data_IF_938976707781
#
_entry.id   IF_938976707781
#
_cell.length_a   1.000
_cell.length_b   1.000
_cell.length_c   1.000
_cell.angle_alpha   90.00
_cell.angle_beta   90.00
_cell.angle_gamma   90.00
#
_symmetry.space_group_name_H-M   'P 1'
#
loop_
_entity.id
_entity.type
_entity.pdbx_description
1 polymer ?
#
# COMPACT_ATOMS: atom_id res chain seq x y z
N UNK A 1 -21.20 8.84 -10.33
CA UNK A 1 -20.00 7.87 -10.27
C UNK A 1 -19.69 7.34 -11.89
N UNK A 2 -19.24 7.12 -11.74
CA UNK A 2 -17.72 6.61 -13.46
C UNK A 2 -19.33 5.80 -14.33
N UNK A 3 -19.47 4.48 -13.34
CA UNK A 3 -20.14 3.88 -14.16
C UNK A 3 -21.84 4.87 -14.74
N UNK A 4 -22.59 5.94 -14.07
CA UNK A 4 -23.19 6.64 -14.06
C UNK A 4 -23.15 7.42 -15.85
N UNK A 5 -21.85 7.66 -15.72
CA UNK A 5 -21.62 8.02 -17.55
C UNK A 5 -21.28 6.91 -18.30
N UNK A 6 -20.78 6.06 -17.76
CA UNK A 6 -20.73 5.23 -18.89
C UNK A 6 -21.42 3.53 -18.65
N UNK A 7 -22.90 3.43 -18.72
CA UNK A 7 -23.39 2.04 -18.88
C UNK A 7 -22.90 1.23 -19.39
N UNK A 8 -22.33 1.22 -20.45
CA UNK A 8 -22.09 -0.05 -21.08
C UNK A 8 -20.48 -0.89 -20.31
N UNK A 9 -19.96 0.05 -19.35
CA UNK A 9 -18.32 -0.72 -18.92
C UNK A 9 -19.17 -1.45 -17.80
N UNK A 10 -18.48 -2.65 -18.08
CA UNK A 10 -18.39 -3.52 -16.76
C UNK A 10 -16.82 -3.56 -16.17
N UNK A 11 -17.43 -3.13 -15.11
CA UNK A 11 -16.11 -3.07 -13.74
C UNK A 11 -16.57 -4.28 -12.96
N UNK A 12 -14.83 -5.38 -13.33
CA UNK A 12 -14.92 -6.05 -11.84
C UNK A 12 -13.60 -5.64 -11.41
N UNK A 13 -14.08 -5.70 -9.92
CA UNK A 13 -13.32 -5.28 -9.31
C UNK A 13 -12.39 -6.15 -7.95
N UNK A 14 -11.34 -6.71 -7.78
CA UNK A 14 -10.41 -7.78 -6.72
C UNK A 14 -9.80 -6.72 -6.06
N UNK A 15 -10.01 -6.91 -4.62
CA UNK A 15 -9.34 -6.07 -4.08
C UNK A 15 -8.01 -7.59 -3.26
N UNK A 16 -7.06 -7.55 -4.28
CA UNK A 16 -5.38 -8.65 -3.69
C UNK A 16 -4.67 -7.30 -3.22
N UNK A 17 -3.32 -8.11 -3.27
CA UNK A 17 -1.83 -7.51 -2.50
C UNK A 17 -1.11 -7.22 -4.22
N UNK A 18 -0.30 -5.88 -3.72
CA UNK A 18 0.42 -5.71 -4.87
C UNK A 18 1.20 -6.57 -5.36
N UNK A 19 1.37 -8.39 -5.16
CA UNK A 19 2.14 -8.83 -5.77
C UNK A 19 1.06 -9.70 -6.85
N UNK A 20 -0.09 -9.75 -5.90
CA UNK A 20 -1.06 -10.96 -6.80
C UNK A 20 -1.95 -9.93 -8.04
N UNK A 21 -2.12 -8.19 -7.69
CA UNK A 21 -2.40 -7.47 -8.86
C UNK A 21 -1.19 -7.37 -9.98
N UNK A 22 0.17 -7.21 -9.66
CA UNK A 22 0.96 -7.15 -11.03
C UNK A 22 1.41 -8.33 -11.96
N UNK A 23 1.24 -9.81 -11.00
CA UNK A 23 1.34 -10.74 -11.43
C UNK A 23 0.05 -11.16 -12.38
N UNK A 24 -1.18 -10.86 -11.91
CA UNK A 24 -2.35 -11.10 -12.60
C UNK A 24 -2.62 -10.16 -13.96
N UNK A 25 -1.55 -8.64 -13.68
CA UNK A 25 -1.93 -8.08 -15.09
C UNK A 25 -0.65 -8.64 -16.07
N UNK A 26 0.28 -9.24 -15.89
CA UNK A 26 1.46 -9.65 -16.03
C UNK A 26 1.30 -10.91 -17.26
N UNK A 27 0.08 -11.81 -16.36
CA UNK A 27 -0.09 -12.95 -16.68
C UNK A 27 -1.50 -13.24 -17.55
N UNK A 28 -1.94 -11.35 -17.47
CA UNK A 28 -3.44 -11.42 -18.58
C UNK A 28 -4.58 -11.98 -18.25
N UNK A 29 -4.52 -12.23 -16.28
CA UNK A 29 -5.90 -13.06 -15.85
C UNK A 29 -6.48 -11.22 -15.77
N UNK A 30 -5.82 -9.90 -15.09
CA UNK A 30 -6.43 -8.23 -14.67
C UNK A 30 -6.07 -8.23 -16.22
N UNK A 31 -7.31 -6.71 -16.82
CA UNK A 31 -6.64 -6.34 -17.87
C UNK A 31 -5.82 -5.05 -17.01
N UNK A 32 -5.90 -4.85 -15.63
CA UNK A 32 -5.33 -3.66 -14.74
C UNK A 32 -5.33 -4.21 -13.42
N UNK A 33 -3.42 -4.12 -13.26
CA UNK A 33 -2.87 -4.75 -11.78
C UNK A 33 -3.29 -3.77 -11.28
N UNK A 34 -3.72 -3.28 -9.76
CA UNK A 34 -2.76 -2.09 -8.52
C UNK A 34 -1.48 -2.94 -7.71
N UNK A 35 -1.19 -1.61 -7.98
CA UNK A 35 0.52 -1.73 -6.90
C UNK A 35 0.16 -0.82 -5.63
N UNK A 36 0.19 -0.74 -4.36
CA UNK A 36 0.55 0.28 -3.31
C UNK A 36 1.91 0.17 -3.40
N UNK A 37 2.97 -0.19 -4.14
CA UNK A 37 4.31 0.13 -4.08
C UNK A 37 4.57 0.50 -5.55
N UNK A 38 5.53 0.99 -5.51
CA UNK A 38 6.64 0.58 -6.74
C UNK A 38 6.80 -0.76 -7.61
N UNK A 39 7.35 -0.70 -8.28
CA UNK A 39 7.23 -1.93 -9.30
C UNK A 39 8.39 -2.17 -9.09
N UNK A 40 8.61 -3.60 -8.89
CA UNK A 40 10.18 -4.24 -8.81
C UNK A 40 11.15 -4.41 -10.15
N UNK A 41 11.90 -4.34 -10.19
CA UNK A 41 12.82 -4.33 -11.45
C UNK A 41 12.68 -5.53 -12.28
N UNK A 42 12.46 -6.86 -11.30
CA UNK A 42 11.89 -8.32 -11.73
C UNK A 42 10.54 -7.57 -12.76
N UNK A 43 9.79 -7.23 -11.70
CA UNK A 43 8.62 -7.02 -12.67
C UNK A 43 8.50 -5.92 -13.77
N UNK A 44 9.14 -5.26 -13.67
CA UNK A 44 9.49 -3.70 -15.21
C UNK A 44 9.86 -4.67 -16.13
N UNK A 45 10.75 -5.75 -15.99
CA UNK A 45 11.60 -6.65 -17.03
C UNK A 45 10.73 -7.53 -17.53
N UNK A 46 10.25 -7.81 -16.53
CA UNK A 46 8.67 -9.00 -17.46
C UNK A 46 7.83 -8.39 -18.28
N UNK A 47 7.74 -6.93 -18.05
CA UNK A 47 7.28 -5.76 -18.92
C UNK A 47 5.86 -5.33 -18.46
N UNK A 48 6.30 -5.26 -17.15
CA UNK A 48 4.96 -4.61 -16.26
C UNK A 48 5.23 -2.75 -16.89
N UNK A 49 4.37 -2.11 -16.83
CA UNK A 49 3.88 -0.77 -17.32
C UNK A 49 3.41 -0.19 -16.12
N UNK A 50 4.01 0.85 -15.17
CA UNK A 50 3.65 1.17 -14.25
C UNK A 50 2.98 2.80 -14.35
N UNK A 51 2.07 3.46 -14.17
CA UNK A 51 1.16 4.30 -14.09
C UNK A 51 0.86 4.77 -12.98
N UNK A 52 1.43 5.89 -12.41
CA UNK A 52 1.23 6.88 -10.79
C UNK A 52 -0.35 7.41 -11.08
N UNK A 53 -1.20 6.64 -10.49
CA UNK A 53 -2.85 7.81 -10.43
C UNK A 53 -2.52 8.56 -9.17
N UNK A 54 -2.14 7.91 -7.73
CA UNK A 54 -2.43 8.70 -6.46
C UNK A 54 -1.38 8.72 -5.63
N UNK A 55 -0.98 9.23 -4.89
CA UNK A 55 -0.10 9.01 -3.71
C UNK A 55 -1.05 9.23 -2.21
N UNK A 56 -0.83 7.92 -1.79
CA UNK A 56 -1.18 7.48 -0.23
C UNK A 56 -0.18 7.95 0.61
N UNK A 57 -0.67 8.29 1.96
CA UNK A 57 0.02 8.59 3.23
C UNK A 57 -0.58 7.70 4.26
N UNK A 58 0.45 7.20 4.90
CA UNK A 58 0.59 5.64 5.81
C UNK A 58 1.22 6.85 7.06
N UNK A 59 -0.38 6.69 7.83
CA UNK A 59 -0.37 7.26 9.12
C UNK A 59 -0.10 5.82 10.36
N UNK A 60 1.21 6.27 11.37
CA UNK A 60 0.90 5.27 12.75
C UNK A 60 0.00 6.03 13.59
N UNK A 61 -1.05 4.83 13.80
CA UNK A 61 -1.67 5.11 15.44
C UNK A 61 -1.58 4.57 15.86
N UNK A 62 -1.50 5.17 17.55
CA UNK A 62 -1.22 5.15 18.74
C UNK A 62 -2.42 4.41 19.44
N UNK A 63 -2.49 3.91 20.58
CA UNK A 63 -3.79 3.87 21.36
C UNK A 63 -3.55 4.90 22.12
N UNK A 64 -4.68 5.72 22.54
CA UNK A 64 -5.01 6.85 23.51
C UNK A 64 -4.43 6.38 24.72
N UNK A 65 -4.88 5.11 25.44
CA UNK A 65 -4.23 4.79 26.52
C UNK A 65 -2.53 5.18 26.71
N UNK A 66 -1.97 5.30 25.46
CA UNK A 66 -0.75 5.43 25.86
C UNK A 66 -0.04 7.07 25.95
N UNK A 67 0.03 7.73 26.81
CA UNK A 67 -0.22 8.65 27.18
C UNK A 67 1.50 9.34 27.19
N UNK A 68 1.79 8.44 27.53
CA UNK A 68 3.59 9.12 27.13
C UNK A 68 3.98 9.40 25.94
N UNK A 69 3.31 9.29 24.89
CA UNK A 69 3.51 9.50 23.27
C UNK A 69 2.57 10.61 22.95
N UNK A 70 3.18 11.84 22.55
CA UNK A 70 2.56 12.80 21.81
C UNK A 70 2.62 12.92 20.67
N UNK A 71 4.28 12.59 20.07
CA UNK A 71 4.43 12.37 18.74
C UNK A 71 5.88 11.73 18.67
N UNK A 72 5.96 11.12 17.44
CA UNK A 72 6.78 9.92 16.65
C UNK A 72 7.92 10.27 15.85
N UNK A 73 8.78 10.40 16.42
CA UNK A 73 9.74 10.61 15.16
C UNK A 73 10.46 8.99 14.45
N UNK A 74 10.73 9.23 13.24
CA UNK A 74 11.11 8.01 12.07
C UNK A 74 11.89 7.07 12.98
N UNK A 75 12.64 7.62 13.60
CA UNK A 75 13.64 6.63 14.42
C UNK A 75 12.98 5.93 15.44
N UNK A 76 12.39 6.50 16.67
CA UNK A 76 11.38 6.11 17.51
C UNK A 76 10.59 5.18 16.87
N UNK A 77 10.14 4.87 15.51
CA UNK A 77 8.56 4.07 15.24
C UNK A 77 9.89 2.78 14.32
N UNK A 78 10.52 3.42 13.39
CA UNK A 78 11.87 1.91 13.29
C UNK A 78 12.04 1.12 14.71
N UNK A 79 12.77 1.78 15.77
CA UNK A 79 13.27 1.22 16.63
C UNK A 79 12.13 0.23 17.37
N UNK A 80 10.12 1.03 17.49
CA UNK A 80 9.49 -0.28 17.77
C UNK A 80 9.52 -1.62 16.73
N UNK A 81 9.38 -1.13 15.37
CA UNK A 81 9.26 -2.01 14.31
C UNK A 81 10.09 -3.45 14.44
N UNK A 82 11.85 -3.02 14.80
CA UNK A 82 12.77 -3.70 14.63
C UNK A 82 12.84 -4.33 16.04
N UNK A 83 12.05 -4.37 17.02
CA UNK A 83 11.75 -4.70 18.54
C UNK A 83 12.67 -4.39 19.50
N UNK A 84 13.64 -3.22 19.32
CA UNK A 84 14.63 -2.64 20.17
C UNK A 84 13.79 -1.88 21.47
N UNK A 85 12.78 -0.96 21.09
CA UNK A 85 11.65 -0.12 22.03
C UNK A 85 10.64 -1.09 22.28
N UNK A 86 10.31 -2.05 23.41
CA UNK A 86 9.37 -2.78 23.78
C UNK A 86 8.03 -2.34 24.37
N UNK A 87 8.52 -0.93 24.92
CA UNK A 87 7.31 -0.07 26.32
C UNK A 87 7.24 1.11 25.52
N UNK A 88 5.87 1.60 25.81
CA UNK A 88 5.57 2.69 25.61
C UNK A 88 6.08 3.65 26.66
N UNK A 89 6.65 3.39 27.99
CA UNK A 89 7.50 4.45 28.64
C UNK A 89 8.77 4.78 28.55
N UNK A 90 9.48 4.16 27.40
CA UNK A 90 10.63 3.85 26.83
C UNK A 90 10.88 5.40 25.59
N UNK A 91 9.50 5.66 25.41
CA UNK A 91 9.73 6.34 24.41
C UNK A 91 9.49 8.12 24.08
#
# INVERSE_FOLDING_TARGET
>A
GYQALNPDATIELMTTDSTTGVTGALDGSYTIGMASRELKEEETSQGAVGTVLAMDGIAVVVNPANTAVDDLSIDQVRSIYVGETTSWDAL
#
